data_IF_081876420789
#
_entry.id   IF_081876420789
#
_cell.length_a   1.000
_cell.length_b   1.000
_cell.length_c   1.000
_cell.angle_alpha   90.00
_cell.angle_beta   90.00
_cell.angle_gamma   90.00
#
_symmetry.space_group_name_H-M   'P 1'
#
loop_
_entity.id
_entity.type
_entity.pdbx_description
1 polymer ?
#
# COMPACT_ATOMS: atom_id res chain seq x y z
N UNK A 1 -24.73 26.72 -12.37
CA UNK A 1 -25.68 25.72 -12.22
C UNK A 1 -24.69 24.15 -13.08
N UNK A 2 -24.52 24.32 -14.59
CA UNK A 2 -23.64 22.91 -14.24
C UNK A 2 -22.39 22.70 -13.71
N UNK A 3 -21.58 23.99 -14.23
CA UNK A 3 -20.46 23.44 -13.33
C UNK A 3 -20.60 23.33 -12.10
N UNK A 4 -21.43 23.68 -10.91
CA UNK A 4 -21.61 23.07 -9.70
C UNK A 4 -21.71 22.04 -9.25
N UNK A 5 -22.64 21.22 -10.03
CA UNK A 5 -22.86 19.78 -10.26
C UNK A 5 -22.46 19.00 -10.81
N UNK A 6 -21.50 19.17 -11.47
CA UNK A 6 -20.06 18.57 -12.08
C UNK A 6 -19.20 18.16 -11.00
N UNK A 7 -18.82 19.22 -10.32
CA UNK A 7 -17.89 19.71 -9.30
C UNK A 7 -18.33 18.79 -7.81
N UNK A 8 -20.31 18.73 -7.21
CA UNK A 8 -20.53 17.71 -6.50
C UNK A 8 -20.65 16.43 -6.65
N UNK A 9 -20.73 16.18 -8.38
CA UNK A 9 -20.81 15.01 -8.37
C UNK A 9 -19.06 14.38 -8.37
N UNK A 10 -18.46 14.83 -8.61
CA UNK A 10 -16.83 14.61 -8.98
C UNK A 10 -16.67 14.30 -7.35
N UNK A 11 -16.60 15.18 -6.16
CA UNK A 11 -16.85 15.07 -4.85
C UNK A 11 -17.17 13.81 -4.44
N UNK A 12 -18.31 13.29 -4.72
CA UNK A 12 -19.06 12.71 -4.03
C UNK A 12 -18.36 11.18 -4.79
N UNK A 13 -17.94 11.35 -6.01
CA UNK A 13 -17.50 9.98 -6.27
C UNK A 13 -16.09 9.85 -5.78
N UNK A 14 -15.23 10.75 -5.66
CA UNK A 14 -14.45 10.88 -4.78
C UNK A 14 -14.39 10.31 -3.66
N UNK A 15 -15.24 10.65 -2.65
CA UNK A 15 -15.32 9.93 -1.21
C UNK A 15 -16.07 8.79 -1.28
N UNK A 16 -16.77 8.45 -2.44
CA UNK A 16 -17.52 6.86 -2.17
C UNK A 16 -16.11 5.84 -2.85
N UNK A 17 -15.06 6.45 -3.54
CA UNK A 17 -13.91 5.67 -3.79
C UNK A 17 -13.10 5.60 -2.53
N UNK A 18 -12.98 6.49 -1.95
CA UNK A 18 -11.92 7.25 -1.12
C UNK A 18 -12.14 6.20 0.34
N UNK A 19 -13.43 6.39 1.22
CA UNK A 19 -14.07 5.93 2.32
C UNK A 19 -14.71 4.90 2.20
N UNK A 20 -14.79 3.71 3.25
CA UNK A 20 -15.31 1.95 2.84
C UNK A 20 -16.47 2.30 3.51
N UNK A 21 -17.46 3.00 3.24
CA UNK A 21 -18.27 3.55 3.66
C UNK A 21 -19.45 1.55 3.06
N UNK A 22 -19.12 1.46 2.06
CA UNK A 22 -19.67 0.45 1.88
C UNK A 22 -18.74 -0.86 1.32
N UNK A 23 -17.86 -0.82 1.88
CA UNK A 23 -17.16 -2.41 2.57
C UNK A 23 -17.58 -3.28 3.34
N UNK A 24 -17.83 -3.96 3.18
CA UNK A 24 -18.52 -5.24 4.10
C UNK A 24 -16.75 -5.34 4.59
N UNK A 25 -17.08 -5.67 6.25
CA UNK A 25 -16.46 -6.05 7.15
C UNK A 25 -15.60 -7.34 6.78
N UNK A 26 -14.44 -8.02 7.25
CA UNK A 26 -14.16 -9.74 6.96
C UNK A 26 -14.96 -10.49 8.06
N UNK A 27 -15.05 -11.52 7.98
CA UNK A 27 -15.74 -13.06 8.86
C UNK A 27 -14.34 -13.46 9.58
N UNK A 28 -14.17 -13.58 11.00
CA UNK A 28 -13.36 -14.90 10.94
C UNK A 28 -13.06 -15.47 10.12
N UNK A 29 -12.03 -15.96 10.06
CA UNK A 29 -11.40 -17.12 8.95
C UNK A 29 -11.69 -16.81 7.37
N UNK A 30 -12.51 -15.87 6.84
CA UNK A 30 -12.79 -15.69 5.52
C UNK A 30 -11.07 -15.08 4.89
N UNK A 31 -10.52 -14.25 5.76
CA UNK A 31 -9.02 -14.42 5.19
C UNK A 31 -8.05 -15.83 4.00
N UNK A 32 -8.74 -16.54 5.12
CA UNK A 32 -7.36 -17.82 4.94
C UNK A 32 -8.47 -18.67 3.49
N UNK A 33 -9.66 -18.56 3.36
CA UNK A 33 -10.37 -18.70 2.99
C UNK A 33 -10.07 -18.05 1.22
N UNK A 34 -10.13 -16.73 1.52
CA UNK A 34 -9.62 -16.10 0.17
C UNK A 34 -8.21 -16.31 -0.36
N UNK A 35 -7.38 -16.28 0.25
CA UNK A 35 -6.09 -16.71 0.14
C UNK A 35 -5.58 -18.24 -0.51
N UNK A 36 -6.22 -18.76 0.16
CA UNK A 36 -5.97 -20.42 -0.40
C UNK A 36 -4.75 -20.74 0.05
N UNK A 37 -4.48 -21.46 -0.59
CA UNK A 37 -2.73 -22.24 -0.34
C UNK A 37 -1.69 -21.35 -0.51
N UNK A 38 -1.70 -20.14 -0.60
CA UNK A 38 -1.12 -19.42 -0.45
C UNK A 38 -0.96 -18.63 1.09
N UNK A 39 -1.81 -19.14 1.67
CA UNK A 39 -1.39 -18.95 3.21
C UNK A 39 -0.21 -19.57 4.22
N UNK A 40 -0.50 -20.88 3.30
CA UNK A 40 0.47 -21.57 3.13
C UNK A 40 1.83 -21.31 3.31
N UNK A 41 2.01 -20.16 2.91
CA UNK A 41 3.36 -20.43 2.59
C UNK A 41 4.15 -19.20 3.79
N UNK A 42 3.52 -18.81 4.49
CA UNK A 42 3.35 -18.17 5.56
C UNK A 42 4.46 -18.83 6.99
N UNK A 43 5.00 -18.29 7.72
CA UNK A 43 6.00 -19.08 8.72
C UNK A 43 4.44 -18.75 9.82
N UNK A 44 4.51 -20.12 10.94
CA UNK A 44 3.49 -20.15 11.93
C UNK A 44 3.14 -19.14 12.63
N UNK A 45 4.02 -18.04 13.21
CA UNK A 45 4.33 -16.89 13.67
C UNK A 45 3.25 -15.90 12.83
N UNK A 46 4.03 -16.10 11.37
CA UNK A 46 3.24 -14.86 10.51
C UNK A 46 1.71 -14.97 10.32
N UNK A 47 1.30 -16.71 10.20
CA UNK A 47 0.17 -16.58 10.19
C UNK A 47 -1.06 -16.36 11.21
N UNK A 48 0.02 -16.27 12.14
CA UNK A 48 -0.88 -15.92 13.71
C UNK A 48 -0.99 -14.56 13.65
N UNK A 49 0.30 -13.72 13.48
CA UNK A 49 0.07 -12.10 13.22
C UNK A 49 -0.79 -11.82 12.37
N UNK A 50 -1.17 -12.90 11.11
CA UNK A 50 -1.69 -12.52 10.12
C UNK A 50 -3.14 -12.53 10.68
N UNK A 51 -3.21 -13.95 10.90
CA UNK A 51 -5.06 -13.84 11.38
C UNK A 51 -5.59 -13.37 12.53
N UNK A 52 -4.89 -12.28 13.26
CA UNK A 52 -5.26 -11.90 14.57
C UNK A 52 -5.43 -10.33 13.89
N UNK A 53 -4.94 -9.76 12.80
CA UNK A 53 -4.78 -8.81 12.43
C UNK A 53 -6.02 -8.71 11.33
N UNK A 54 -6.36 -9.66 10.72
CA UNK A 54 -7.55 -9.77 9.75
C UNK A 54 -8.99 -10.28 10.67
N UNK A 55 -8.86 -10.79 11.50
CA UNK A 55 -10.14 -11.33 12.40
C UNK A 55 -10.30 -10.29 13.31
N UNK A 56 -9.36 -9.04 13.60
CA UNK A 56 -10.13 -8.01 13.98
C UNK A 56 -10.14 -6.86 13.07
N UNK A 57 -10.99 -6.99 12.08
CA UNK A 57 -11.54 -5.95 11.17
C UNK A 57 -12.53 -5.50 11.82
N UNK A 58 -12.11 -4.04 11.45
CA UNK A 58 -13.33 -3.33 12.33
C UNK A 58 -13.97 -2.21 11.15
N UNK A 59 -13.46 -2.28 9.92
CA UNK A 59 -13.91 -2.01 8.40
C UNK A 59 -13.25 -0.31 8.15
N UNK A 60 -12.13 -0.37 8.82
CA UNK A 60 -11.79 1.26 9.13
C UNK A 60 -10.36 1.53 7.82
N UNK A 61 -9.99 2.26 7.22
CA UNK A 61 -8.44 2.58 7.10
C UNK A 61 -7.59 2.14 8.01
N UNK A 62 -6.34 1.55 7.39
CA UNK A 62 -5.05 1.77 8.30
C UNK A 62 -3.99 1.72 7.01
N UNK A 63 -2.85 2.22 8.01
CA UNK A 63 -1.68 2.20 6.85
C UNK A 63 -0.94 1.51 7.34
N UNK A 64 -0.32 1.00 6.04
CA UNK A 64 0.55 -0.11 6.07
C UNK A 64 2.30 0.95 6.05
N UNK A 65 2.91 0.59 6.92
CA UNK A 65 4.53 1.50 6.73
C UNK A 65 5.24 0.04 6.32
N UNK A 66 6.08 0.25 5.52
CA UNK A 66 6.88 -0.37 4.66
C UNK A 66 8.19 0.48 4.91
N UNK A 67 9.14 -0.64 5.69
CA UNK A 67 10.37 0.04 5.46
C UNK A 67 11.53 -1.51 4.79
N UNK A 68 12.36 -0.84 4.17
CA UNK A 68 12.62 -1.61 2.91
C UNK A 68 14.32 -1.49 2.59
N UNK A 69 14.93 -2.58 2.62
CA UNK A 69 16.58 -2.57 2.07
C UNK A 69 16.27 -3.12 0.70
N UNK A 70 17.21 -2.71 -0.23
CA UNK A 70 17.12 -3.56 -1.41
C UNK A 70 18.49 -4.37 -1.40
N UNK A 71 18.69 -5.07 -2.17
CA UNK A 71 19.33 -6.06 -2.42
C UNK A 71 20.55 -5.23 -3.70
N UNK A 72 21.66 -5.72 -4.03
CA UNK A 72 22.42 -4.66 -4.90
C UNK A 72 22.03 -5.40 -6.50
N UNK A 73 21.76 -6.66 -6.26
CA UNK A 73 21.32 -7.49 -7.42
C UNK A 73 20.12 -8.04 -7.35
N UNK A 74 19.33 -8.25 -8.19
CA UNK A 74 17.93 -8.87 -7.75
C UNK A 74 18.12 -10.03 -8.15
N UNK A 75 17.55 -10.96 -6.84
CA UNK A 75 17.52 -12.48 -6.74
C UNK A 75 16.57 -13.10 -6.90
N UNK A 76 16.44 -13.49 -8.76
CA UNK A 76 14.82 -14.12 -9.16
C UNK A 76 15.61 -15.61 -8.99
N UNK A 77 14.35 -16.54 -8.07
CA UNK A 77 14.26 -17.75 -7.29
C UNK A 77 14.32 -18.79 -8.84
N UNK A 78 15.00 -19.50 -9.28
CA UNK A 78 15.37 -20.16 -10.46
C UNK A 78 13.62 -21.08 -10.30
N UNK A 79 12.85 -21.39 -11.47
CA UNK A 79 11.78 -21.62 -11.54
C UNK A 79 10.33 -20.67 -11.66
N UNK A 80 10.86 -19.54 -11.03
CA UNK A 80 9.64 -18.38 -10.90
C UNK A 80 9.26 -18.00 -11.97
N UNK A 81 7.70 -18.24 -12.23
CA UNK A 81 6.82 -17.72 -13.13
C UNK A 81 6.97 -16.36 -13.15
N UNK A 82 7.73 -15.72 -14.58
CA UNK A 82 7.72 -14.49 -14.45
C UNK A 82 6.82 -14.06 -15.66
N UNK A 83 5.82 -14.95 -16.26
CA UNK A 83 4.67 -14.56 -17.50
C UNK A 83 5.29 -13.59 -18.43
N UNK A 84 6.67 -13.78 -19.03
CA UNK A 84 7.54 -12.83 -20.22
C UNK A 84 7.89 -11.43 -19.25
N UNK A 85 7.77 -11.36 -18.23
CA UNK A 85 8.29 -10.35 -17.93
C UNK A 85 9.88 -10.53 -16.99
N UNK A 86 10.49 -11.33 -17.54
CA UNK A 86 11.87 -11.83 -16.69
C UNK A 86 12.43 -11.03 -17.26
N UNK A 87 13.14 -10.06 -16.55
CA UNK A 87 13.87 -8.94 -17.12
C UNK A 87 15.60 -9.21 -18.38
N UNK A 88 15.65 -9.48 -19.23
CA UNK A 88 17.03 -9.61 -19.95
C UNK A 88 17.90 -9.08 -19.15
N UNK A 89 19.00 -9.60 -18.59
CA UNK A 89 20.26 -9.57 -17.86
C UNK A 89 20.08 -9.24 -16.28
N UNK A 90 21.16 -8.35 -15.49
CA UNK A 90 21.08 -8.32 -14.72
C UNK A 90 20.75 -6.89 -13.95
N UNK A 91 19.61 -6.91 -13.26
CA UNK A 91 18.85 -5.97 -12.69
C UNK A 91 19.47 -5.44 -11.53
N UNK A 92 19.03 -4.08 -10.72
CA UNK A 92 19.36 -4.07 -9.21
C UNK A 92 18.38 -4.34 -8.84
N UNK A 93 18.31 -4.65 -7.28
CA UNK A 93 16.90 -4.68 -6.45
C UNK A 93 16.15 -3.63 -6.39
N UNK A 94 16.21 -2.61 -6.71
CA UNK A 94 15.64 -1.20 -6.72
C UNK A 94 15.24 -1.44 -7.91
N UNK A 95 15.47 -2.05 -9.28
CA UNK A 95 14.88 -2.14 -10.47
C UNK A 95 14.08 -2.85 -10.42
N UNK A 96 14.11 -4.28 -10.07
CA UNK A 96 13.18 -5.05 -9.67
C UNK A 96 12.18 -4.46 -8.80
N UNK A 97 12.30 -3.69 -7.63
CA UNK A 97 11.41 -3.02 -6.68
C UNK A 97 10.29 -2.17 -7.85
N UNK A 98 10.74 -1.18 -8.73
CA UNK A 98 10.07 -0.44 -9.65
C UNK A 98 8.90 -1.68 -10.66
N UNK A 99 9.54 -2.51 -11.06
CA UNK A 99 8.87 -3.56 -11.48
C UNK A 99 7.26 -4.14 -10.47
N UNK A 100 7.62 -4.23 -9.49
CA UNK A 100 6.39 -4.70 -8.59
C UNK A 100 5.75 -3.53 -8.46
N UNK A 101 6.46 -2.45 -8.11
CA UNK A 101 5.44 -1.12 -8.03
C UNK A 101 4.21 -0.69 -9.16
N UNK A 102 5.08 -0.62 -10.21
CA UNK A 102 4.39 -0.25 -11.64
C UNK A 102 3.10 -1.06 -11.72
N UNK A 103 3.14 -2.47 -11.56
CA UNK A 103 2.37 -3.72 -11.56
C UNK A 103 0.82 -3.62 -10.37
N UNK A 104 1.44 -3.00 -9.26
CA UNK A 104 0.98 -3.09 -8.11
C UNK A 104 -0.15 -2.01 -8.11
N UNK A 105 0.76 -0.42 -8.44
CA UNK A 105 0.16 0.67 -8.20
C UNK A 105 -1.59 0.56 -8.71
N UNK A 106 -1.63 0.39 -10.13
CA UNK A 106 -3.47 0.61 -10.54
C UNK A 106 -4.21 -0.51 -9.50
N UNK A 107 -3.68 -1.72 -9.51
CA UNK A 107 -4.38 -2.47 -8.36
C UNK A 107 -4.63 -2.06 -6.84
N UNK A 108 -3.85 -1.17 -5.86
CA UNK A 108 -4.09 -0.03 -5.16
C UNK A 108 -5.14 0.83 -5.54
N UNK A 109 -4.92 1.75 -6.38
CA UNK A 109 -5.70 2.63 -6.85
C UNK A 109 -7.58 2.14 -7.74
N UNK A 110 -7.68 0.98 -7.78
CA UNK A 110 -8.85 0.30 -8.50
C UNK A 110 -9.42 0.26 -7.09
N UNK A 111 -9.05 -0.03 -5.68
CA UNK A 111 -10.08 -0.26 -4.17
C UNK A 111 -9.91 0.69 -3.40
N UNK A 112 -9.32 2.08 -3.83
CA UNK A 112 -9.03 3.85 -3.44
C UNK A 112 -8.26 3.31 -1.99
N UNK A 113 -7.13 2.38 -2.49
CA UNK A 113 -5.65 2.39 -2.07
C UNK A 113 -4.92 2.80 -2.66
N UNK A 114 -3.59 3.83 -1.84
CA UNK A 114 -2.98 4.41 -2.39
C UNK A 114 -1.71 4.44 -1.69
N UNK A 115 -0.12 4.60 -2.02
CA UNK A 115 0.53 5.32 -1.40
C UNK A 115 0.83 7.09 -0.79
N UNK A 116 0.83 6.97 0.52
CA UNK A 116 0.40 8.46 1.43
C UNK A 116 2.10 9.16 1.20
N UNK A 117 2.68 8.57 1.42
CA UNK A 117 4.27 9.31 1.53
C UNK A 117 5.71 7.93 1.29
N UNK A 118 6.59 8.11 0.56
CA UNK A 118 7.03 8.04 -0.33
C UNK A 118 8.59 8.51 -0.09
N UNK A 119 9.50 7.64 0.88
CA UNK A 119 10.92 8.62 0.87
C UNK A 119 12.15 7.49 1.37
N UNK A 120 13.26 8.02 0.44
CA UNK A 120 14.45 7.53 0.84
C UNK A 120 15.28 8.18 1.72
N UNK A 121 15.90 7.00 3.04
CA UNK A 121 16.37 7.77 3.59
C UNK A 121 17.68 8.56 3.36
N UNK A 122 17.82 9.85 4.31
CA UNK A 122 19.15 10.33 3.87
C UNK A 122 20.18 10.00 5.22
N UNK A 123 19.93 9.69 6.02
CA UNK A 123 20.85 9.40 7.53
C UNK A 123 20.18 8.85 8.35
N UNK A 124 20.82 8.09 9.00
CA UNK A 124 20.70 7.76 10.62
C UNK A 124 21.29 9.14 11.70
N UNK A 125 19.89 9.78 12.09
CA UNK A 125 19.97 10.56 12.98
C UNK A 125 20.75 10.29 14.46
N UNK A 126 20.03 9.29 14.81
CA UNK A 126 19.73 8.55 15.81
C UNK A 126 19.41 7.15 16.18
N UNK A 127 19.65 6.25 16.78
CA UNK A 127 19.64 4.92 16.88
C UNK A 127 19.67 4.42 18.26
N UNK A 128 18.45 3.69 19.01
CA UNK A 128 18.80 3.23 19.93
C UNK A 128 18.17 1.67 19.85
N UNK A 129 19.18 0.70 20.46
CA UNK A 129 19.04 -0.54 20.53
C UNK A 129 18.77 -1.15 19.57
N UNK A 130 19.13 -2.04 19.14
CA UNK A 130 18.75 -3.48 18.10
C UNK A 130 19.59 -3.02 16.35
N UNK A 131 19.46 -3.64 16.01
CA UNK A 131 19.53 -3.60 13.99
C UNK A 131 18.55 -2.77 13.43
N UNK A 132 18.24 -1.68 13.74
CA UNK A 132 17.29 -0.40 13.49
C UNK A 132 17.69 0.12 12.20
N UNK A 133 18.91 0.02 11.69
CA UNK A 133 19.64 0.55 10.47
C UNK A 133 19.00 0.07 9.21
N UNK A 134 18.97 -0.79 9.03
CA UNK A 134 18.78 -2.11 8.29
C UNK A 134 18.26 -0.95 6.60
N UNK A 135 17.06 0.03 6.88
CA UNK A 135 15.89 0.21 5.32
C UNK A 135 17.05 1.20 5.16
N UNK A 136 16.90 1.24 3.50
CA UNK A 136 17.09 2.62 2.61
C UNK A 136 16.26 3.86 2.66
N UNK A 137 14.73 2.69 2.10
CA UNK A 137 13.26 3.32 1.69
C UNK A 137 12.62 2.98 2.70
N UNK A 138 11.08 3.97 2.88
CA UNK A 138 10.34 3.90 3.57
C UNK A 138 8.89 4.07 2.75
N UNK A 139 7.91 3.21 2.95
CA UNK A 139 6.80 3.62 1.93
C UNK A 139 5.60 3.44 3.05
N UNK A 140 4.95 4.49 2.86
CA UNK A 140 3.14 4.47 3.93
C UNK A 140 2.11 4.65 2.66
N UNK A 141 1.57 3.14 2.86
CA UNK A 141 0.09 2.69 1.65
C UNK A 141 -0.81 2.94 2.48
N UNK A 142 -1.51 3.74 2.64
CA UNK A 142 -3.66 3.65 2.83
C UNK A 142 -4.21 2.85 1.99
N UNK A 143 -4.67 1.76 3.03
CA UNK A 143 -5.59 0.85 2.72
C UNK A 143 -6.99 1.29 3.17
N UNK A 144 -8.13 1.42 1.97
CA UNK A 144 -9.26 1.49 2.52
C UNK A 144 -9.97 0.47 3.39
N UNK A 145 -9.55 -0.78 3.51
CA UNK A 145 -10.25 -1.55 4.69
C UNK A 145 -9.12 -3.06 4.31
N UNK A 146 -9.43 -3.84 5.18
CA UNK A 146 -8.52 -5.20 5.11
C UNK A 146 -9.21 -5.81 3.88
N UNK A 147 -9.88 -5.71 4.03
CA UNK A 147 -10.74 -6.52 2.76
C UNK A 147 -10.47 -6.01 1.29
N UNK A 148 -10.15 -4.73 1.40
CA UNK A 148 -9.55 -4.24 -0.14
C UNK A 148 -8.05 -4.38 -0.62
N UNK A 149 -7.03 -4.57 0.61
CA UNK A 149 -5.90 -5.33 0.55
C UNK A 149 -5.77 -6.89 0.87
N UNK A 150 -6.93 -7.63 1.02
CA UNK A 150 -6.86 -8.96 0.78
C UNK A 150 -7.28 -9.20 -0.89
N UNK A 151 -7.87 -8.26 -1.28
CA UNK A 151 -8.66 -8.18 -2.44
C UNK A 151 -7.16 -8.46 -3.33
N UNK A 152 -6.98 -6.94 -3.22
CA UNK A 152 -5.33 -6.86 -3.37
C UNK A 152 -4.43 -7.78 -3.83
N UNK A 153 -4.39 -8.48 -2.78
CA UNK A 153 -2.92 -9.22 -2.57
C UNK A 153 -3.26 -10.68 -3.16
N UNK A 154 -4.71 -11.10 -3.40
CA UNK A 154 -5.31 -12.24 -4.18
C UNK A 154 -5.35 -12.34 -5.50
N UNK A 155 -5.14 -10.80 -6.29
CA UNK A 155 -5.62 -10.56 -7.70
C UNK A 155 -4.46 -11.17 -8.82
N UNK A 156 -4.73 -11.77 -9.28
CA UNK A 156 -3.60 -12.33 -10.25
C UNK A 156 -2.51 -11.42 -10.47
N UNK A 157 -3.01 -9.85 -11.15
CA UNK A 157 -2.23 -8.72 -11.18
C UNK A 157 -0.93 -8.81 -10.52
N UNK A 158 -1.26 -8.89 -9.09
CA UNK A 158 -0.25 -8.69 -7.65
C UNK A 158 0.16 -10.27 -7.66
N UNK A 159 0.35 -10.97 -7.75
CA UNK A 159 0.63 -12.40 -7.89
C UNK A 159 1.60 -12.29 -8.68
N UNK A 160 1.58 -12.10 -9.86
CA UNK A 160 2.61 -12.47 -11.12
C UNK A 160 3.21 -11.12 -10.52
N UNK A 161 2.95 -10.20 -9.80
CA UNK A 161 4.63 -9.05 -9.62
C UNK A 161 5.07 -9.31 -8.14
N UNK A 162 4.20 -10.39 -7.40
CA UNK A 162 4.82 -10.52 -6.22
C UNK A 162 6.65 -11.07 -6.38
N UNK A 163 6.90 -11.95 -7.14
CA UNK A 163 8.39 -12.31 -7.56
C UNK A 163 9.42 -11.53 -7.58
N UNK A 164 8.81 -10.38 -8.53
CA UNK A 164 9.58 -8.77 -8.09
C UNK A 164 10.47 -8.41 -6.95
N UNK A 165 8.64 -8.49 -6.17
CA UNK A 165 9.12 -7.77 -4.55
C UNK A 165 10.26 -8.52 -4.08
N UNK A 166 10.02 -9.77 -3.85
CA UNK A 166 10.91 -11.04 -2.91
C UNK A 166 12.37 -10.74 -3.94
N UNK A 167 12.75 -10.56 -5.49
CA UNK A 167 13.74 -10.68 -5.32
C UNK A 167 14.59 -9.17 -5.62
N UNK A 168 13.61 -8.22 -5.35
CA UNK A 168 14.30 -7.05 -4.88
C UNK A 168 15.02 -6.53 -3.40
N UNK A 169 14.05 -7.04 -2.67
CA UNK A 169 14.49 -7.19 -0.96
C UNK A 169 15.28 -7.89 -0.64
N UNK A 170 16.32 -7.42 0.17
CA UNK A 170 17.19 -7.96 1.22
C UNK A 170 16.57 -7.71 2.37
N UNK A 171 16.11 -7.11 2.97
CA UNK A 171 15.15 -6.70 4.17
C UNK A 171 14.20 -6.13 4.18
N UNK A 172 13.12 -6.42 4.89
CA UNK A 172 12.04 -5.60 5.08
C UNK A 172 10.82 -6.14 5.84
N UNK A 173 10.16 -4.91 6.54
CA UNK A 173 9.22 -4.75 7.94
C UNK A 173 8.21 -4.06 6.80
N UNK A 174 7.24 -4.76 7.38
CA UNK A 174 5.74 -3.98 6.90
C UNK A 174 5.04 -4.51 8.20
N UNK A 175 4.40 -2.98 8.74
CA UNK A 175 3.66 -2.85 9.81
C UNK A 175 2.13 -2.40 9.82
N UNK A 176 1.23 -2.62 10.09
CA UNK A 176 -0.46 -1.98 10.10
C UNK A 176 -0.35 -1.21 11.14
N UNK A 177 -0.63 0.01 10.92
CA UNK A 177 -0.40 1.01 11.69
C UNK A 177 -2.15 1.88 11.58
N UNK A 178 -2.95 1.84 12.50
CA UNK A 178 -3.84 2.89 12.98
C UNK A 178 -3.37 4.23 12.81
N UNK A 179 -4.42 5.30 12.01
CA UNK A 179 -3.97 6.89 11.74
C UNK A 179 -4.10 7.11 13.46
N UNK A 180 -3.14 8.18 13.43
CA UNK A 180 -3.74 9.04 15.39
C UNK A 180 -3.99 9.94 14.50
N UNK A 181 -3.11 10.82 13.68
CA UNK A 181 -3.00 12.38 13.37
C UNK A 181 -2.41 12.37 11.66
N UNK A 182 -3.11 12.96 10.76
CA UNK A 182 -2.69 13.48 9.58
C UNK A 182 -2.73 14.79 8.99
N UNK A 183 -2.14 15.76 9.32
CA UNK A 183 -2.01 16.76 8.75
C UNK A 183 -0.72 17.21 7.93
N UNK A 184 -1.22 18.24 7.01
CA UNK A 184 -0.51 18.60 6.17
C UNK A 184 -0.88 19.56 5.43
N UNK A 185 -0.22 20.54 6.56
CA UNK A 185 -0.70 22.32 6.34
C UNK A 185 -0.41 22.76 5.01
N UNK A 186 0.80 22.15 4.39
CA UNK A 186 0.92 23.19 2.73
C UNK A 186 -0.13 22.48 1.33
N UNK A 187 -0.90 21.75 2.18
CA UNK A 187 -2.24 21.07 1.24
C UNK A 187 -3.16 22.01 1.98
N UNK A 188 -3.35 21.46 2.82
CA UNK A 188 -4.70 21.76 3.54
C UNK A 188 -5.46 23.48 3.75
N UNK A 189 -3.80 24.78 3.79
CA UNK A 189 -4.38 25.62 3.69
C UNK A 189 -4.59 26.28 2.61
N UNK A 190 -3.96 26.09 1.43
CA UNK A 190 -3.89 26.33 -0.04
C UNK A 190 -5.87 26.01 -0.38
N UNK A 191 -6.08 25.20 0.13
CA UNK A 191 -7.21 24.54 -0.36
C UNK A 191 -8.51 25.05 -0.14
N UNK A 192 -8.15 25.43 1.70
CA UNK A 192 -9.47 26.38 2.41
C UNK A 192 -9.54 27.97 1.83
N UNK A 193 -8.12 28.06 1.68
CA UNK A 193 -8.18 29.30 0.45
C UNK A 193 -8.88 29.79 -0.24
N UNK A 194 -8.57 28.39 -1.21
CA UNK A 194 -9.02 28.73 -2.63
C UNK A 194 -10.52 28.56 -2.19
N UNK A 195 -11.04 27.75 -1.72
CA UNK A 195 -12.24 27.54 -1.20
C UNK A 195 -12.90 28.64 -1.09
N UNK A 196 -12.73 29.46 -0.37
CA UNK A 196 -12.83 30.78 0.44
C UNK A 196 -12.89 31.89 -0.86
N UNK A 197 -12.18 31.76 -1.01
CA UNK A 197 -12.05 32.75 -2.31
C UNK A 197 -12.97 32.31 -3.67
N UNK A 198 -13.32 31.21 -3.78
CA UNK A 198 -14.37 31.11 -4.88
C UNK A 198 -15.91 31.26 -4.03
N UNK A 199 -15.72 30.82 -2.74
CA UNK A 199 -17.35 31.35 -2.20
C UNK A 199 -17.56 32.70 -2.49
N UNK A 200 -16.74 33.49 -1.92
CA UNK A 200 -16.73 35.23 -2.30
C UNK A 200 -16.77 35.60 -3.74
N UNK A 201 -16.19 35.02 -4.45
CA UNK A 201 -16.25 35.50 -5.92
C UNK A 201 -17.23 35.50 -6.54
N UNK A 202 -18.73 34.32 -6.36
CA UNK A 202 -19.79 34.19 -6.67
C UNK A 202 -20.76 35.07 -5.76
N UNK A 203 -20.46 35.27 -5.01
CA UNK A 203 -21.46 36.51 -4.22
C UNK A 203 -21.50 37.88 -4.28
#
# INVERSE_FOLDING_TARGET
MILSVSIIAACTLFVLWHEPWFTRRLRPGEAVTLLGGKYDDLSPAERERFQAFMNADDGRPFYMVNLMAYRERADYRPGTALNGSTPTGIISGRDAGWLYTRAVLPELLKRGCYPVFVAGKITNLLTAGGDTDFFEDVAIVRYRSRRDMLSMVASPAFLHAVPHKWASLEKTVAVPCRRLLLIDPGVLVPLVLLAIWLLFRHG
#
